data_IF_402250660566
#
_entry.id   IF_402250660566
#
_cell.length_a   1.000
_cell.length_b   1.000
_cell.length_c   1.000
_cell.angle_alpha   90.00
_cell.angle_beta   90.00
_cell.angle_gamma   90.00
#
_symmetry.space_group_name_H-M   'P 1'
#
loop_
_entity.id
_entity.type
_entity.pdbx_description
1 polymer ?
#
# COMPACT_ATOMS: atom_id res chain seq x y z
N UNK A 1 7.92 2.39 16.53
CA UNK A 1 6.81 2.39 16.01
C UNK A 1 5.84 2.99 16.62
N UNK A 2 4.58 3.42 16.48
CA UNK A 2 3.36 4.10 17.02
C UNK A 2 2.53 3.02 16.02
N UNK A 3 0.94 2.91 16.84
CA UNK A 3 -0.27 2.75 16.12
C UNK A 3 -0.32 3.53 14.82
N UNK A 4 -1.10 2.74 13.43
CA UNK A 4 -0.94 2.89 12.41
C UNK A 4 -2.29 3.87 12.16
N UNK A 5 -2.26 5.08 11.93
CA UNK A 5 -3.15 5.67 11.56
C UNK A 5 -3.57 5.66 10.42
N UNK A 6 -5.01 6.03 9.74
CA UNK A 6 -5.53 5.96 8.76
C UNK A 6 -6.45 7.78 8.34
N UNK A 7 -6.22 8.23 7.00
CA UNK A 7 -6.86 9.65 6.87
C UNK A 7 -8.55 9.10 6.20
N UNK A 8 -9.04 9.99 7.30
CA UNK A 8 -9.99 10.22 7.32
C UNK A 8 -10.83 10.78 6.30
N UNK A 9 -12.05 10.39 5.82
CA UNK A 9 -12.59 10.70 4.20
C UNK A 9 -13.37 11.90 4.75
N UNK A 10 -13.94 12.37 5.17
CA UNK A 10 -14.69 13.51 6.04
C UNK A 10 -13.89 14.68 6.41
N UNK A 11 -12.63 14.81 7.04
CA UNK A 11 -12.05 15.99 7.67
C UNK A 11 -11.11 15.65 6.94
N UNK A 12 -10.41 14.46 6.13
CA UNK A 12 -8.73 14.78 5.84
C UNK A 12 -7.62 14.38 6.97
N UNK A 13 -8.13 14.69 8.52
CA UNK A 13 -7.22 14.78 9.18
C UNK A 13 -6.87 12.78 9.08
N UNK A 14 -5.30 12.72 9.84
CA UNK A 14 -5.40 11.58 10.77
C UNK A 14 -6.01 10.98 11.44
N UNK A 15 -6.38 10.08 11.76
CA UNK A 15 -7.20 9.40 12.84
C UNK A 15 -6.79 7.91 13.57
N UNK A 16 -7.25 7.93 14.71
CA UNK A 16 -6.99 6.04 15.15
C UNK A 16 -7.41 5.36 14.68
N UNK A 17 -7.32 4.04 14.13
CA UNK A 17 -7.69 3.39 13.12
C UNK A 17 -8.49 2.55 14.02
N UNK A 18 -9.54 1.83 13.75
CA UNK A 18 -10.53 0.17 13.87
C UNK A 18 -9.97 -0.54 12.94
N UNK A 19 -9.61 0.14 11.46
CA UNK A 19 -10.20 -0.04 10.30
C UNK A 19 -8.59 -0.31 9.58
N UNK A 20 -7.43 -0.20 10.03
CA UNK A 20 -6.14 -0.44 10.15
C UNK A 20 -5.31 -1.10 11.80
N UNK A 21 -4.47 -1.82 11.59
CA UNK A 21 -4.84 -2.47 13.31
C UNK A 21 -3.03 -2.83 13.62
N UNK A 22 -2.25 -2.22 12.30
CA UNK A 22 -0.34 -2.10 12.52
C UNK A 22 -0.49 -1.84 13.20
N UNK A 23 1.22 -1.25 13.60
CA UNK A 23 2.24 -0.08 13.87
C UNK A 23 2.40 -0.18 12.69
N UNK A 24 3.42 1.57 12.60
CA UNK A 24 3.84 1.82 11.74
C UNK A 24 4.70 3.19 12.23
N UNK A 25 5.63 3.58 10.92
CA UNK A 25 6.81 5.03 11.21
C UNK A 25 6.68 4.86 9.85
N UNK A 26 7.01 6.37 9.55
CA UNK A 26 7.55 7.14 8.51
C UNK A 26 9.00 7.23 8.38
N UNK A 27 9.90 7.03 7.15
CA UNK A 27 11.10 7.33 6.96
C UNK A 27 11.21 8.39 6.23
N UNK A 28 11.98 9.27 5.89
CA UNK A 28 11.74 10.95 5.58
C UNK A 28 12.36 10.20 4.28
N UNK A 29 12.04 11.05 2.84
CA UNK A 29 12.40 10.81 1.20
C UNK A 29 13.96 11.67 1.43
N UNK A 30 14.74 10.49 1.15
CA UNK A 30 16.34 10.63 0.61
C UNK A 30 17.38 10.78 2.66
N UNK A 31 16.16 10.03 3.38
CA UNK A 31 17.06 10.41 4.77
C UNK A 31 18.53 9.60 4.98
N UNK A 32 18.49 8.47 3.76
CA UNK A 32 19.93 8.17 4.21
C UNK A 32 20.01 7.79 2.53
N UNK A 33 21.76 7.23 2.70
CA UNK A 33 21.69 6.31 1.34
C UNK A 33 21.31 5.71 0.63
N UNK A 34 20.91 4.51 1.49
CA UNK A 34 19.75 2.72 1.40
C UNK A 34 18.67 3.70 0.69
N UNK A 35 18.07 4.46 1.59
CA UNK A 35 16.86 5.06 1.40
C UNK A 35 16.75 5.48 -0.04
N UNK A 36 17.62 6.82 -0.22
CA UNK A 36 18.32 7.31 -1.57
C UNK A 36 18.28 6.46 -2.71
N UNK A 37 19.19 5.28 -2.55
CA UNK A 37 19.18 4.03 -3.35
C UNK A 37 17.58 3.54 -3.77
N UNK A 38 16.85 2.94 -2.84
CA UNK A 38 15.81 2.69 -3.23
C UNK A 38 14.63 3.66 -3.77
N UNK A 39 14.47 4.30 -3.45
CA UNK A 39 13.74 5.44 -3.88
C UNK A 39 14.46 5.56 -5.70
N UNK A 40 15.49 5.87 -5.41
CA UNK A 40 15.66 5.75 -6.79
C UNK A 40 15.73 5.10 -7.73
N UNK A 41 15.36 3.50 -7.02
CA UNK A 41 15.14 2.12 -8.14
C UNK A 41 13.90 2.07 -8.22
N UNK A 42 13.10 3.17 -7.58
CA UNK A 42 11.88 3.20 -7.78
C UNK A 42 11.47 3.82 -8.55
N UNK A 43 11.90 5.30 -8.44
CA UNK A 43 11.58 5.94 -9.98
C UNK A 43 12.18 5.42 -11.11
N UNK A 44 13.40 4.72 -11.55
CA UNK A 44 13.35 4.09 -12.70
C UNK A 44 13.22 2.99 -13.41
N UNK A 45 11.86 2.65 -12.03
CA UNK A 45 11.16 1.37 -12.38
C UNK A 45 9.55 1.80 -13.20
N UNK A 46 9.30 2.94 -12.24
CA UNK A 46 7.96 3.63 -12.42
C UNK A 46 7.42 5.01 -13.52
N UNK A 47 9.24 5.28 -13.94
CA UNK A 47 8.94 6.31 -14.74
C UNK A 47 8.44 7.68 -13.65
N UNK A 48 8.52 7.47 -12.26
CA UNK A 48 7.90 9.02 -11.61
C UNK A 48 8.94 9.64 -11.23
N UNK A 49 9.54 10.78 -11.05
CA UNK A 49 10.41 10.94 -10.52
C UNK A 49 10.13 11.28 -8.96
N UNK A 50 11.60 11.03 -8.10
CA UNK A 50 11.87 10.98 -6.49
C UNK A 50 10.82 11.83 -5.79
N UNK A 51 10.69 13.07 -6.94
CA UNK A 51 9.98 14.15 -6.13
C UNK A 51 9.16 13.86 -5.81
N UNK A 52 8.30 13.16 -6.92
CA UNK A 52 6.75 13.10 -6.79
C UNK A 52 6.09 12.12 -5.29
N UNK A 53 7.46 11.00 -4.73
CA UNK A 53 6.99 10.17 -3.17
C UNK A 53 6.83 11.28 -2.52
N UNK A 54 5.98 10.49 -1.70
CA UNK A 54 6.22 10.72 -0.20
C UNK A 54 7.22 9.94 0.54
N UNK A 55 7.56 10.48 1.66
CA UNK A 55 8.40 9.18 2.82
C UNK A 55 7.92 7.79 2.48
N UNK A 56 8.82 7.21 2.75
CA UNK A 56 8.43 5.77 3.03
C UNK A 56 7.70 5.17 4.05
N UNK A 57 6.61 4.74 3.96
CA UNK A 57 5.63 4.03 5.28
C UNK A 57 6.44 2.82 5.68
N UNK A 58 6.78 2.97 6.66
CA UNK A 58 7.08 1.29 7.11
C UNK A 58 6.23 0.87 8.62
N UNK A 59 5.62 -0.63 7.76
CA UNK A 59 4.59 -1.36 8.74
C UNK A 59 4.62 -2.49 8.98
N UNK A 60 3.90 -2.71 10.30
CA UNK A 60 4.20 -4.34 10.91
C UNK A 60 2.81 -4.58 11.51
N UNK A 61 1.99 -6.13 10.84
CA UNK A 61 0.84 -6.63 11.48
C UNK A 61 1.57 -7.65 12.08
N UNK A 62 1.35 -7.74 13.22
CA UNK A 62 1.16 -9.05 14.32
C UNK A 62 0.13 -10.46 13.69
N UNK A 63 -0.19 -11.38 14.32
CA UNK A 63 -0.79 -11.87 14.26
C UNK A 63 -2.49 -11.56 14.46
N UNK A 64 -3.25 -11.25 13.52
CA UNK A 64 -4.71 -10.87 13.74
C UNK A 64 -4.94 -9.80 13.34
N UNK A 65 -3.65 -8.73 12.80
CA UNK A 65 -4.04 -7.65 12.40
C UNK A 65 -3.88 -7.44 11.51
N UNK A 66 -4.56 -6.55 10.24
CA UNK A 66 -5.13 -6.51 9.08
C UNK A 66 -5.24 -4.84 8.74
N UNK A 67 -5.84 -4.76 7.78
CA UNK A 67 -6.11 -3.05 6.87
C UNK A 67 -7.41 -3.52 6.06
N UNK A 68 -8.42 -3.05 6.99
CA UNK A 68 -9.83 -3.07 5.72
C UNK A 68 -8.86 -2.70 4.44
N UNK A 69 -10.85 -2.60 3.47
CA UNK A 69 -10.48 -2.66 1.69
C UNK A 69 -10.17 -0.83 2.04
N UNK A 70 -10.10 -0.43 1.49
CA UNK A 70 -9.68 0.49 1.09
C UNK A 70 -9.01 1.30 -0.27
N UNK A 71 -9.08 2.74 -0.19
CA UNK A 71 -8.13 3.52 -1.75
C UNK A 71 -7.03 4.59 -0.80
N UNK A 72 -6.12 4.02 -1.62
CA UNK A 72 -4.52 5.14 -1.81
C UNK A 72 -5.18 6.48 -1.94
N UNK A 73 -5.87 6.33 -2.78
CA UNK A 73 -6.29 7.88 -3.58
C UNK A 73 -7.18 8.83 -2.40
N UNK A 74 -7.01 9.99 -2.42
CA UNK A 74 -7.70 10.79 -1.57
C UNK A 74 -8.95 11.54 -2.27
N UNK A 75 -9.98 11.20 -1.34
CA UNK A 75 -11.53 11.72 -1.87
C UNK A 75 -11.95 13.03 -1.38
N UNK A 76 -10.84 14.02 -0.53
CA UNK A 76 -10.45 15.45 -0.09
C UNK A 76 -9.61 16.04 -0.96
N UNK A 77 -9.92 17.71 -0.52
CA UNK A 77 -9.43 18.71 -1.42
C UNK A 77 -7.83 18.49 -0.43
N UNK A 78 -7.53 18.65 1.06
CA UNK A 78 -6.76 18.62 1.83
C UNK A 78 -5.76 18.00 1.01
N UNK A 79 -5.66 16.93 1.36
CA UNK A 79 -4.52 15.85 1.10
C UNK A 79 -4.27 16.32 -0.64
N UNK A 80 -4.98 16.68 -1.64
CA UNK A 80 -4.62 16.74 -2.70
C UNK A 80 -3.43 18.03 -2.91
N UNK A 81 -3.54 19.43 -1.92
CA UNK A 81 -2.58 20.29 -2.02
C UNK A 81 -1.55 20.13 -1.96
N UNK A 82 -0.78 19.04 -1.67
CA UNK A 82 0.56 18.97 -1.89
C UNK A 82 0.96 18.06 -2.72
N UNK A 83 1.35 18.17 -3.74
CA UNK A 83 1.69 17.04 -5.23
C UNK A 83 0.18 16.28 -5.80
N UNK A 84 -0.57 17.04 -5.04
CA UNK A 84 -2.37 16.78 -5.90
C UNK A 84 -2.40 15.16 -5.36
N UNK A 85 -2.62 14.60 -6.35
CA UNK A 85 -3.41 13.05 -6.27
C UNK A 85 -1.92 12.14 -6.18
N UNK A 86 -2.39 10.75 -5.33
CA UNK A 86 -1.69 9.64 -5.20
C UNK A 86 -2.23 9.11 -6.57
N UNK A 87 -0.99 9.05 -7.44
CA UNK A 87 -1.22 8.17 -8.76
C UNK A 87 -1.04 6.68 -9.08
N UNK A 88 0.07 6.08 -8.12
CA UNK A 88 0.33 4.74 -7.94
C UNK A 88 1.13 4.56 -6.89
N UNK A 89 0.80 3.28 -6.42
CA UNK A 89 1.55 3.04 -4.87
C UNK A 89 2.25 1.73 -5.48
N UNK A 90 3.56 2.06 -4.80
CA UNK A 90 4.54 0.52 -4.51
C UNK A 90 4.74 0.23 -2.86
N UNK A 91 3.94 -1.22 -2.63
CA UNK A 91 4.19 -1.87 -2.12
C UNK A 91 5.15 -3.12 -1.54
N UNK A 92 6.00 -3.01 -0.82
CA UNK A 92 7.32 -3.73 -1.03
C UNK A 92 7.43 -4.68 0.83
N UNK A 93 7.41 -6.30 -0.01
CA UNK A 93 7.27 -7.02 1.08
C UNK A 93 8.62 -7.26 1.85
N UNK A 94 9.03 -6.87 3.17
CA UNK A 94 9.86 -7.04 3.74
C UNK A 94 9.93 -8.00 5.04
N UNK A 95 9.17 -9.12 4.89
CA UNK A 95 9.27 -10.52 5.37
C UNK A 95 8.43 -11.09 4.63
N UNK A 96 8.83 -12.59 4.89
CA UNK A 96 7.81 -13.73 4.34
C UNK A 96 6.93 -13.60 5.87
N UNK A 97 5.56 -13.95 4.73
CA UNK A 97 4.09 -14.29 5.74
C UNK A 97 4.08 -16.14 5.94
N UNK A 98 3.66 -16.65 7.02
CA UNK A 98 3.80 -18.29 6.89
C UNK A 98 2.27 -18.25 6.19
N UNK A 99 1.21 -17.71 6.81
CA UNK A 99 -0.05 -17.91 6.50
C UNK A 99 -0.73 -16.76 6.76
N UNK A 100 -1.61 -16.14 5.83
CA UNK A 100 -2.59 -14.99 5.79
C UNK A 100 -1.60 -13.75 5.22
N UNK A 101 -2.54 -12.34 5.54
CA UNK A 101 -1.29 -11.22 5.48
C UNK A 101 -1.33 -10.96 3.47
N UNK A 102 -1.78 -11.31 2.71
CA UNK A 102 -1.87 -10.82 1.32
C UNK A 102 -2.59 -9.91 1.09
N UNK A 103 -2.20 -9.39 0.01
CA UNK A 103 -2.77 -8.20 -0.52
C UNK A 103 -3.82 -8.43 -1.18
N UNK A 104 -4.88 -8.08 -0.65
CA UNK A 104 -6.39 -8.57 -2.10
C UNK A 104 -6.55 -7.69 -2.27
N UNK A 105 -7.24 -7.37 -4.23
CA UNK A 105 -7.98 -6.49 -4.70
C UNK A 105 -9.33 -7.18 -4.90
N UNK A 106 -10.20 -6.68 -3.99
CA UNK A 106 -11.60 -7.06 -4.37
C UNK A 106 -12.71 -6.66 -5.36
N UNK A 107 -12.34 -5.93 -5.97
CA UNK A 107 -12.79 -5.02 -7.73
C UNK A 107 -12.03 -5.68 -8.67
N UNK A 108 -11.09 -6.01 -8.22
CA UNK A 108 -10.50 -6.70 -9.41
C UNK A 108 -11.28 -7.43 -10.25
N UNK A 109 -11.27 -7.76 -11.66
CA UNK A 109 -12.22 -8.94 -12.50
C UNK A 109 -11.53 -9.68 -13.14
N UNK A 110 -10.71 -10.86 -12.05
CA UNK A 110 -9.98 -11.65 -12.50
C UNK A 110 -11.05 -12.68 -11.89
N UNK A 111 -10.40 -13.92 -12.16
CA UNK A 111 -10.95 -15.56 -11.67
C UNK A 111 -10.43 -15.48 -11.12
N UNK A 112 -10.02 -15.35 -9.39
CA UNK A 112 -9.00 -15.58 -8.75
C UNK A 112 -8.75 -17.37 -8.33
N UNK A 113 -10.09 -18.27 -8.49
CA UNK A 113 -10.03 -19.46 -8.16
C UNK A 113 -9.31 -20.07 -9.64
N UNK A 114 -8.65 -19.18 -10.37
CA UNK A 114 -8.01 -19.91 -11.49
C UNK A 114 -6.56 -19.73 -11.58
N UNK A 115 -6.28 -18.90 -10.65
CA UNK A 115 -4.90 -18.49 -10.37
C UNK A 115 -3.81 -19.61 -9.51
N UNK A 116 -2.72 -19.85 -10.04
CA UNK A 116 -1.59 -20.42 -9.35
C UNK A 116 -1.62 -19.99 -7.41
N UNK A 117 -1.49 -20.90 -6.91
CA UNK A 117 -2.07 -20.88 -5.46
C UNK A 117 -3.18 -20.60 -5.01
N UNK A 118 -4.38 -20.58 -5.22
CA UNK A 118 -5.24 -20.08 -4.85
C UNK A 118 -5.74 -20.92 -3.85
N UNK A 119 -5.71 -22.56 -3.45
CA UNK A 119 -5.99 -23.00 -2.20
C UNK A 119 -4.95 -22.91 -1.30
N UNK A 120 -3.74 -22.11 -1.58
CA UNK A 120 -2.55 -21.54 -0.44
C UNK A 120 -3.24 -20.16 0.20
N UNK A 121 -4.28 -19.59 -0.49
CA UNK A 121 -4.60 -17.98 -0.23
C UNK A 121 -5.41 -18.75 0.98
N UNK A 122 -5.74 -17.61 2.21
CA UNK A 122 -6.87 -17.55 3.32
C UNK A 122 -8.27 -16.93 2.40
N UNK A 123 -9.12 -17.41 3.14
CA UNK A 123 -10.69 -17.05 2.71
C UNK A 123 -10.77 -15.69 2.74
N UNK A 124 -9.75 -14.59 3.22
CA UNK A 124 -9.56 -12.97 2.80
C UNK A 124 -9.27 -13.24 1.71
N UNK A 125 -8.19 -13.43 0.90
CA UNK A 125 -7.51 -13.73 -0.04
C UNK A 125 -8.32 -13.96 -1.01
N UNK A 126 -9.00 -14.94 -0.92
CA UNK A 126 -9.85 -15.92 -1.84
C UNK A 126 -10.48 -14.73 -2.78
N UNK A 127 -10.91 -13.78 -1.71
CA UNK A 127 -12.25 -13.02 -2.26
C UNK A 127 -12.10 -11.52 -3.71
N UNK A 128 -10.68 -11.87 -4.39
CA UNK A 128 -10.28 -11.09 -5.50
C UNK A 128 -9.26 -11.48 -6.14
N UNK A 129 -8.16 -10.87 -6.87
CA UNK A 129 -7.01 -10.94 -7.32
C UNK A 129 -5.88 -10.69 -5.66
N UNK A 130 -5.36 -11.36 -5.55
CA UNK A 130 -4.41 -11.32 -4.33
C UNK A 130 -2.90 -11.62 -4.17
N UNK A 131 -2.28 -10.81 -3.61
CA UNK A 131 -0.50 -11.53 -3.73
C UNK A 131 0.03 -11.71 -2.58
N UNK A 132 0.54 -13.28 -2.26
CA UNK A 132 0.97 -13.07 -1.12
C UNK A 132 2.44 -12.83 -1.11
N UNK A 133 2.56 -12.36 0.62
CA UNK A 133 3.89 -11.50 0.98
C UNK A 133 4.69 -12.54 0.65
N UNK A 134 6.07 -12.27 0.09
CA UNK A 134 7.53 -12.92 0.18
C UNK A 134 8.58 -11.85 -0.19
N UNK A 135 9.46 -11.93 0.95
CA UNK A 135 10.45 -10.93 1.60
C UNK A 135 11.09 -11.09 0.21
N UNK A 136 11.36 -8.99 -0.11
CA UNK A 136 11.76 -8.64 -1.27
C UNK A 136 11.08 -8.34 -2.59
N UNK A 137 9.88 -8.99 -2.58
CA UNK A 137 8.78 -8.96 -3.73
C UNK A 137 8.04 -6.98 -4.01
N UNK A 138 7.87 -6.77 -4.99
CA UNK A 138 7.02 -5.62 -4.90
C UNK A 138 6.27 -5.45 -5.74
N UNK A 139 5.06 -5.17 -5.21
CA UNK A 139 3.39 -4.98 -6.02
C UNK A 139 3.74 -3.68 -5.86
N UNK A 140 3.07 -2.93 -7.76
CA UNK A 140 3.01 -1.70 -7.98
C UNK A 140 1.93 -1.84 -8.87
N UNK A 141 0.78 -0.66 -7.92
CA UNK A 141 -0.59 -0.76 -8.54
C UNK A 141 -1.06 0.98 -8.78
N UNK A 142 -1.71 1.32 -9.98
CA UNK A 142 -2.45 2.19 -9.96
C UNK A 142 -3.81 2.95 -8.83
N UNK A 143 -3.40 4.15 -8.88
CA UNK A 143 -5.12 4.56 -8.00
C UNK A 143 -5.58 5.26 -9.04
N UNK A 144 -4.77 5.27 -9.92
CA UNK A 144 -6.03 6.50 -10.93
C UNK A 144 -5.62 5.29 -13.02
N UNK A 145 -6.27 6.09 -13.19
CA UNK A 145 -6.71 5.76 -14.77
C UNK A 145 -5.89 6.39 -15.46
N UNK A 146 -5.53 6.32 -16.60
CA UNK A 146 -4.42 6.71 -17.82
C UNK A 146 -4.97 8.41 -18.16
N UNK A 147 -6.43 8.61 -18.01
CA UNK A 147 -7.16 10.06 -18.39
C UNK A 147 -7.68 10.47 -16.73
N UNK A 148 -6.84 10.05 -16.19
CA UNK A 148 -6.49 11.17 -14.64
C UNK A 148 -8.04 10.89 -14.05
N UNK A 149 -8.90 10.27 -13.88
CA UNK A 149 -9.94 9.31 -13.51
C UNK A 149 -9.67 8.62 -12.11
N UNK A 150 -10.16 8.58 -11.13
CA UNK A 150 -9.76 7.98 -9.75
C UNK A 150 -10.00 5.84 -10.44
N UNK A 151 -9.04 5.02 -10.22
CA UNK A 151 -9.90 3.76 -10.53
C UNK A 151 -10.03 2.70 -9.57
N UNK A 152 -11.49 2.72 -9.28
CA UNK A 152 -12.33 1.87 -8.47
C UNK A 152 -11.46 0.21 -8.45
N UNK A 153 -11.20 -0.22 -9.54
CA UNK A 153 -10.57 -1.14 -9.20
C UNK A 153 -9.15 -1.80 -8.56
N UNK A 154 -8.80 -0.74 -7.80
CA UNK A 154 -7.40 -0.32 -7.15
C UNK A 154 -8.05 -0.78 -5.84
N UNK A 155 -9.08 -0.54 -5.34
CA UNK A 155 -9.83 -0.86 -4.08
C UNK A 155 -8.76 -2.08 -3.49
N UNK A 156 -7.95 -2.15 -2.61
CA UNK A 156 -7.55 -3.06 -1.70
C UNK A 156 -7.62 -3.31 -0.29
N UNK A 157 -7.03 -4.52 0.25
CA UNK A 157 -7.11 -4.62 1.56
C UNK A 157 -5.67 -5.71 2.08
N UNK A 158 -4.85 -4.95 3.35
CA UNK A 158 -4.25 -6.08 4.25
C UNK A 158 -5.26 -7.59 4.69
N UNK A 159 -4.89 -8.60 3.88
CA UNK A 159 -5.85 -9.55 5.14
C UNK A 159 -4.94 -9.64 6.44
N UNK A 160 -5.85 -10.41 7.05
CA UNK A 160 -5.33 -10.56 8.69
C UNK A 160 -4.09 -11.53 8.58
N UNK A 161 -2.82 -11.26 9.51
CA UNK A 161 -1.66 -12.73 9.30
C UNK A 161 -2.30 -13.88 10.83
N UNK A 162 -2.35 -14.43 9.87
CA UNK A 162 -2.54 -15.92 10.52
C UNK A 162 -1.81 -16.28 11.61
N UNK A 163 -0.56 -16.62 10.55
CA UNK A 163 0.77 -17.09 11.08
C UNK A 163 1.94 -16.61 10.83
N UNK A 164 3.02 -15.58 11.98
CA UNK A 164 3.97 -15.12 11.42
C UNK A 164 4.09 -13.70 11.44
N UNK A 165 4.88 -12.73 11.08
CA UNK A 165 4.70 -11.37 10.90
C UNK A 165 4.86 -10.90 9.52
N UNK A 166 4.06 -9.89 9.62
CA UNK A 166 4.05 -9.11 8.07
C UNK A 166 5.05 -7.52 8.24
N UNK A 167 6.04 -7.30 7.85
CA UNK A 167 6.71 -6.36 7.75
C UNK A 167 6.39 -5.96 6.14
N UNK A 168 6.32 -4.44 5.78
CA UNK A 168 6.07 -4.08 4.40
C UNK A 168 6.17 -2.62 4.81
N UNK A 169 6.74 -2.17 3.23
CA UNK A 169 6.54 -0.79 3.56
C UNK A 169 6.40 -0.14 2.20
N UNK A 170 5.34 1.33 2.14
CA UNK A 170 4.30 1.74 1.24
C UNK A 170 5.23 2.83 0.50
N UNK A 171 5.66 3.06 -0.46
CA UNK A 171 5.75 4.36 -1.16
C UNK A 171 4.85 4.82 -2.22
N UNK A 172 4.25 6.02 -1.80
CA UNK A 172 2.96 6.61 -2.84
C UNK A 172 3.75 7.47 -3.81
N UNK A 173 2.75 7.86 -4.55
CA UNK A 173 3.71 8.64 -6.07
C UNK A 173 2.76 9.55 -6.00
N UNK A 174 2.97 10.66 -5.90
CA UNK A 174 1.81 11.85 -6.54
C UNK A 174 1.77 12.71 -7.99
N UNK A 175 1.09 12.71 -8.24
CA UNK A 175 0.89 13.97 -9.95
C UNK A 175 1.64 14.86 -10.01
N UNK A 176 2.19 14.94 -9.36
CA UNK A 176 3.50 16.45 -9.11
C UNK A 176 4.27 16.15 -7.96
N UNK A 177 4.94 17.24 -7.60
CA UNK A 177 6.06 17.01 -6.81
C UNK A 177 5.68 17.18 -5.58
N UNK A 178 5.71 16.11 -4.44
CA UNK A 178 5.49 16.79 -3.21
C UNK A 178 6.72 16.98 -2.62
N UNK A 179 6.18 18.58 -1.33
CA UNK A 179 7.07 19.22 -0.92
C UNK A 179 6.90 18.51 0.65
N UNK A 180 7.81 17.64 0.90
CA UNK A 180 8.07 17.16 2.28
C UNK A 180 8.55 18.15 3.31
#
# INVERSE_FOLDING_TARGET
MEKSTVVDTATGQSKDSRVRTSSGMFLRRGQDKIIRTIEKRIADYTFIPVENGEGLQVLHYEVGQKYEPHFDYFVDEFNTKNGGQRIATLLMYLSDVEEGGETVFASAKVNSSSLPGYNELSDCAKKGLSVKPKMGDALLFWSMRPDATLDPSSLHAGCPVIKGNKWSSTKWMRIHEYRA
#
